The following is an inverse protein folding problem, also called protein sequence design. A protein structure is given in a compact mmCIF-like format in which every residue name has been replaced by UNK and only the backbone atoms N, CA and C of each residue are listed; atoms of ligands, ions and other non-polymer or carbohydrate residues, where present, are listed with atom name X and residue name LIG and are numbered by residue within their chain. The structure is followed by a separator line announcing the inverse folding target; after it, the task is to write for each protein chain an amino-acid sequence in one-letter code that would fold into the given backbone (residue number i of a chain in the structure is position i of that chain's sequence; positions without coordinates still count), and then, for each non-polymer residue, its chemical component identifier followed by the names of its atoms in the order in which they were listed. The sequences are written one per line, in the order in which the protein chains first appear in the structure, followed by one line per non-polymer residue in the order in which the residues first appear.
data_IF_296538473982
#
_entry.id   IF_296538473982
#
_cell.length_a   1.000
_cell.length_b   1.000
_cell.length_c   1.000
_cell.angle_alpha   90.00
_cell.angle_beta   90.00
_cell.angle_gamma   90.00
#
_symmetry.space_group_name_H-M   'P 1'
#
loop_
_entity.id
_entity.type
_entity.pdbx_description
1 polymer ?
#
# COMPACT_ATOMS: atom_id res chain seq x y z
N UNK A 1 -36.67 32.32 12.43
CA UNK A 1 -37.26 30.57 13.08
C UNK A 1 -36.74 30.27 11.82
N UNK A 2 -36.56 28.95 11.48
CA UNK A 2 -35.60 28.26 11.94
C UNK A 2 -34.96 27.17 11.07
N UNK A 3 -33.74 26.61 11.16
CA UNK A 3 -32.56 25.77 11.29
C UNK A 3 -32.49 24.90 10.46
N UNK A 4 -31.11 24.56 9.99
CA UNK A 4 -30.29 23.24 9.64
C UNK A 4 -30.90 22.29 9.49
N UNK A 5 -30.05 21.88 7.96
CA UNK A 5 -30.03 20.16 7.62
C UNK A 5 -28.58 19.58 7.68
N UNK A 6 -28.07 19.02 8.28
CA UNK A 6 -27.00 18.41 8.47
C UNK A 6 -26.70 17.39 7.53
N UNK A 7 -25.68 17.59 6.28
CA UNK A 7 -25.50 16.41 5.70
C UNK A 7 -24.36 15.39 6.17
N UNK A 8 -25.06 14.55 7.15
CA UNK A 8 -24.60 13.36 7.72
C UNK A 8 -23.64 12.50 6.23
N UNK A 9 -22.35 12.75 6.25
CA UNK A 9 -21.41 11.97 5.06
C UNK A 9 -21.43 10.97 5.77
N UNK A 10 -21.49 9.86 4.69
CA UNK A 10 -21.10 8.17 4.89
C UNK A 10 -20.08 8.10 5.47
N UNK A 11 -20.36 7.02 6.55
CA UNK A 11 -18.52 6.55 6.81
C UNK A 11 -18.16 6.05 5.49
N UNK A 12 -16.92 6.91 5.35
CA UNK A 12 -16.10 6.42 4.07
C UNK A 12 -15.72 4.65 4.61
N UNK A 13 -15.75 4.10 3.51
CA UNK A 13 -15.03 2.68 3.82
C UNK A 13 -13.43 2.62 4.50
N UNK A 14 -13.57 2.51 5.61
CA UNK A 14 -12.32 2.51 6.36
C UNK A 14 -10.92 2.37 5.45
N UNK A 15 -10.67 2.85 4.38
CA UNK A 15 -9.40 2.75 3.30
C UNK A 15 -8.15 3.20 4.35
N UNK A 16 -8.21 2.04 4.84
CA UNK A 16 -6.90 1.77 5.73
C UNK A 16 -5.54 1.93 4.49
N UNK A 17 -4.65 3.15 4.41
CA UNK A 17 -3.86 3.20 3.62
C UNK A 17 -2.44 2.29 4.09
N UNK A 18 -1.83 1.92 2.78
CA UNK A 18 -1.17 0.91 3.46
C UNK A 18 0.34 1.53 3.96
N UNK A 19 0.70 1.03 4.94
CA UNK A 19 1.84 1.45 6.05
C UNK A 19 3.15 1.20 5.17
N UNK A 20 3.32 -0.14 4.35
CA UNK A 20 4.35 0.03 3.68
C UNK A 20 3.77 -0.63 1.84
N UNK A 21 4.66 -0.25 0.90
CA UNK A 21 4.43 -0.24 -0.34
C UNK A 21 5.70 -1.92 -0.43
N UNK A 22 5.00 -3.12 -1.30
CA UNK A 22 6.20 -3.93 -1.85
C UNK A 22 6.74 -4.06 -3.35
N UNK A 23 7.77 -3.74 -2.98
CA UNK A 23 8.87 -3.80 -4.21
C UNK A 23 9.73 -5.27 -4.13
N UNK A 24 9.29 -5.94 -5.75
CA UNK A 24 10.38 -6.74 -6.21
C UNK A 24 11.71 -6.02 -6.75
N UNK A 25 13.02 -6.26 -6.01
CA UNK A 25 14.25 -5.93 -6.77
C UNK A 25 14.88 -7.11 -7.38
N UNK A 26 14.95 -6.43 -8.88
CA UNK A 26 15.89 -7.48 -9.47
C UNK A 26 16.92 -6.63 -10.25
N UNK A 27 18.29 -7.71 -9.33
CA UNK A 27 19.70 -7.27 -10.08
C UNK A 27 19.82 -8.12 -11.11
N UNK A 28 19.88 -7.24 -12.83
CA UNK A 28 20.11 -8.03 -13.80
C UNK A 28 21.63 -7.14 -14.27
N UNK A 29 22.93 -7.92 -13.51
CA UNK A 29 23.86 -7.03 -14.21
C UNK A 29 24.12 -6.67 -13.41
N UNK A 30 24.83 -5.39 -13.96
CA UNK A 30 24.79 -3.56 -13.10
C UNK A 30 23.47 -2.63 -13.11
N UNK A 31 22.37 -3.34 -13.06
CA UNK A 31 21.06 -2.67 -13.17
C UNK A 31 19.98 -3.12 -12.31
N UNK A 32 19.61 -2.17 -11.61
CA UNK A 32 18.90 -2.43 -10.08
C UNK A 32 17.19 -2.42 -11.55
N UNK A 33 16.48 -3.41 -11.49
CA UNK A 33 14.64 -2.78 -11.48
C UNK A 33 14.19 -3.10 -9.79
N UNK A 34 12.97 -1.94 -9.89
CA UNK A 34 12.39 -1.76 -9.18
C UNK A 34 11.06 -2.05 -9.46
N UNK A 35 9.66 -2.93 -9.12
CA UNK A 35 8.80 -3.40 -9.63
C UNK A 35 7.95 -3.16 -8.50
N UNK A 36 7.04 -2.54 -8.58
CA UNK A 36 5.75 -2.23 -7.25
C UNK A 36 5.44 -4.02 -7.31
N UNK A 37 4.61 -4.55 -6.49
CA UNK A 37 4.42 -5.67 -6.71
C UNK A 37 3.20 -6.16 -5.66
N UNK A 38 3.39 -5.44 -4.71
CA UNK A 38 2.14 -5.44 -3.60
C UNK A 38 2.27 -3.98 -2.92
N UNK A 39 1.98 -4.42 -1.23
CA UNK A 39 1.30 -3.09 -0.46
C UNK A 39 1.37 -4.33 1.02
N UNK A 40 1.53 -3.83 2.07
CA UNK A 40 1.15 -4.25 3.25
C UNK A 40 0.74 -3.48 4.22
N UNK A 41 0.08 -3.99 4.88
CA UNK A 41 -0.89 -2.35 5.90
C UNK A 41 -0.69 -3.35 7.92
N UNK A 42 -0.62 -2.61 8.60
CA UNK A 42 -0.67 -3.16 10.30
C UNK A 42 -1.88 -3.96 10.35
N UNK A 43 -1.55 -5.08 11.07
CA UNK A 43 -2.07 -5.82 11.01
C UNK A 43 -3.26 -5.54 12.53
N UNK A 44 -4.95 -5.63 12.87
CA UNK A 44 -5.76 -4.93 13.62
C UNK A 44 -5.15 -5.46 15.19
N UNK A 45 -4.66 -6.62 15.03
CA UNK A 45 -5.06 -7.08 16.33
C UNK A 45 -3.41 -7.78 16.96
N UNK A 46 -2.61 -7.00 16.93
CA UNK A 46 -1.10 -7.29 17.55
C UNK A 46 -0.11 -6.59 16.27
N UNK A 47 1.30 -7.37 16.83
CA UNK A 47 2.65 -6.82 16.28
C UNK A 47 2.57 -7.24 14.86
N UNK A 48 2.36 -7.01 13.82
CA UNK A 48 2.06 -7.92 12.62
C UNK A 48 1.75 -6.63 10.93
N UNK A 49 2.05 -7.52 10.21
CA UNK A 49 1.59 -6.48 8.90
C UNK A 49 0.87 -7.56 7.89
N UNK A 50 -0.10 -7.24 7.90
CA UNK A 50 -0.49 -7.87 6.58
C UNK A 50 0.18 -7.32 5.06
N UNK A 51 0.56 -9.07 4.47
CA UNK A 51 0.66 -8.27 3.20
C UNK A 51 0.24 -8.87 1.98
N UNK A 52 -0.15 -8.24 1.03
CA UNK A 52 -0.88 -8.73 -0.17
C UNK A 52 0.01 -8.56 -1.24
N UNK A 53 0.48 -9.54 -2.65
CA UNK A 53 1.01 -9.28 -3.17
C UNK A 53 0.31 -9.87 -4.77
N UNK A 54 0.33 -8.74 -5.52
CA UNK A 54 -0.27 -9.18 -6.69
C UNK A 54 0.41 -9.61 -7.92
N UNK A 55 1.84 -10.06 -7.61
CA UNK A 55 2.78 -11.28 -8.43
C UNK A 55 3.88 -11.22 -7.14
N UNK A 56 3.91 -12.78 -7.72
CA UNK A 56 4.98 -13.18 -6.79
C UNK A 56 6.44 -13.73 -7.63
N UNK A 57 7.25 -13.16 -7.12
CA UNK A 57 8.69 -13.28 -8.18
C UNK A 57 9.43 -14.61 -8.18
N UNK A 58 9.16 -15.37 -9.30
CA UNK A 58 9.44 -16.63 -9.52
C UNK A 58 11.08 -17.22 -9.37
N UNK A 59 11.53 -16.09 -10.42
CA UNK A 59 12.98 -16.40 -10.71
C UNK A 59 13.71 -16.27 -9.33
N UNK A 60 13.63 -16.29 -8.11
CA UNK A 60 14.71 -15.52 -6.87
C UNK A 60 14.84 -14.22 -7.11
N UNK A 61 14.23 -13.16 -7.08
CA UNK A 61 14.46 -11.60 -6.59
C UNK A 61 14.19 -11.70 -5.30
N UNK A 62 14.61 -10.43 -4.30
CA UNK A 62 14.00 -10.02 -3.11
C UNK A 62 13.19 -8.94 -3.25
N UNK A 63 11.71 -9.58 -1.98
CA UNK A 63 10.84 -8.39 -1.78
C UNK A 63 11.17 -7.45 -1.01
N UNK A 64 11.34 -5.92 -1.16
CA UNK A 64 11.35 -5.30 -0.17
C UNK A 64 10.16 -4.16 0.21
N UNK A 65 9.71 -4.23 1.57
CA UNK A 65 8.82 -3.21 2.06
C UNK A 65 9.37 -2.08 2.40
N UNK A 66 8.98 -0.93 1.63
CA UNK A 66 9.16 0.52 1.92
C UNK A 66 7.80 1.80 2.18
N UNK A 67 7.64 2.22 3.15
CA UNK A 67 7.11 3.55 4.06
C UNK A 67 6.63 3.89 2.37
N UNK A 68 5.15 4.44 2.08
CA UNK A 68 4.85 5.33 1.20
C UNK A 68 5.31 6.71 1.27
N UNK A 69 6.77 7.09 0.01
CA UNK A 69 7.22 8.73 0.71
C UNK A 69 5.93 9.90 0.03
N UNK A 70 5.44 10.50 1.17
CA UNK A 70 4.46 11.75 0.72
C UNK A 70 4.38 12.07 -1.13
N UNK A 71 5.36 11.26 -1.49
CA UNK A 71 4.84 11.40 -3.65
C UNK A 71 3.99 10.32 -4.22
N UNK A 72 3.28 10.07 -3.35
CA UNK A 72 2.83 8.73 -4.23
C UNK A 72 1.27 8.41 -4.01
N UNK A 73 0.30 9.63 -3.38
CA UNK A 73 -1.10 9.58 -3.10
C UNK A 73 -1.88 9.53 -4.60
N UNK A 74 -1.33 9.34 -5.59
CA UNK A 74 -2.16 9.63 -6.83
C UNK A 74 -2.39 7.96 -7.56
N UNK A 75 -2.90 7.19 -7.06
CA UNK A 75 -2.71 5.83 -7.89
C UNK A 75 -3.91 5.02 -7.07
N UNK A 76 -5.31 5.46 -7.31
CA UNK A 76 -6.10 4.60 -7.04
C UNK A 76 -7.88 5.68 -7.83
N UNK A 77 -7.60 5.43 -8.83
CA UNK A 77 -8.89 6.41 -9.65
C UNK A 77 -10.55 5.76 -9.53
#
# INVERSE_FOLDING_TARGET
MTRNTNQKSKPAREFTPPAYIAYHVDERGEKKFWSRIGAAWRHQKGEGLTLQLDLIPVNGGRIVLRAPSEATEEAGA
#
